data_IF_875965159858
#
_entry.id   IF_875965159858
#
_cell.length_a   1.000
_cell.length_b   1.000
_cell.length_c   1.000
_cell.angle_alpha   90.00
_cell.angle_beta   90.00
_cell.angle_gamma   90.00
#
_symmetry.space_group_name_H-M   'P 1'
#
loop_
_entity.id
_entity.type
_entity.pdbx_description
1 polymer ?
#
# COMPACT_ATOMS: atom_id res chain seq x y z
N UNK A 1 -27.56 -42.96 7.51
CA UNK A 1 -26.45 -41.87 7.49
C UNK A 1 -25.12 -42.24 8.21
N UNK A 2 -24.31 -42.83 7.84
CA UNK A 2 -23.07 -43.66 8.51
C UNK A 2 -22.39 -42.53 9.83
N UNK A 3 -22.40 -43.30 11.03
CA UNK A 3 -21.85 -41.65 12.29
C UNK A 3 -20.58 -41.35 11.93
N UNK A 4 -19.89 -42.20 11.20
CA UNK A 4 -18.29 -42.00 10.75
C UNK A 4 -18.29 -41.17 9.61
N UNK A 5 -19.17 -41.24 8.87
CA UNK A 5 -19.17 -40.49 7.90
C UNK A 5 -19.48 -38.69 7.84
N UNK A 6 -20.57 -38.79 9.12
CA UNK A 6 -21.09 -37.41 9.39
C UNK A 6 -19.25 -36.95 10.48
N UNK A 7 -18.79 -37.44 10.65
CA UNK A 7 -17.85 -37.36 12.21
C UNK A 7 -16.83 -36.89 10.77
N UNK A 8 -16.60 -37.37 10.39
CA UNK A 8 -15.71 -36.97 9.10
C UNK A 8 -15.77 -36.03 8.13
N UNK A 9 -17.28 -35.65 8.15
CA UNK A 9 -17.24 -34.94 7.25
C UNK A 9 -17.32 -33.22 8.02
N UNK A 10 -17.86 -33.36 9.14
CA UNK A 10 -17.99 -32.31 10.75
C UNK A 10 -16.14 -31.97 10.69
N UNK A 11 -15.66 -32.80 10.52
CA UNK A 11 -13.93 -32.60 11.12
C UNK A 11 -13.30 -31.93 9.58
N UNK A 12 -13.90 -32.47 8.42
CA UNK A 12 -13.34 -31.27 7.44
C UNK A 12 -14.09 -30.30 7.46
N UNK A 13 -15.27 -29.96 7.60
CA UNK A 13 -15.76 -28.39 7.71
C UNK A 13 -14.73 -27.83 8.53
N UNK A 14 -14.81 -28.28 9.70
CA UNK A 14 -13.50 -27.78 11.29
C UNK A 14 -12.73 -27.11 10.15
N UNK A 15 -11.73 -27.67 9.56
CA UNK A 15 -10.79 -27.50 8.95
C UNK A 15 -10.25 -26.92 7.66
N UNK A 16 -11.86 -26.80 7.11
CA UNK A 16 -11.67 -25.75 6.02
C UNK A 16 -12.39 -24.21 6.85
N UNK A 17 -12.68 -24.30 7.94
CA UNK A 17 -13.31 -22.68 8.24
C UNK A 17 -11.89 -22.72 9.13
N UNK A 18 -11.35 -23.46 10.16
CA UNK A 18 -9.91 -22.88 10.60
C UNK A 18 -9.28 -21.90 9.71
N UNK A 19 -8.66 -22.38 8.21
CA UNK A 19 -7.91 -22.16 7.17
C UNK A 19 -8.48 -21.02 6.37
N UNK A 20 -10.27 -20.55 6.61
CA UNK A 20 -10.76 -19.72 6.18
C UNK A 20 -9.89 -18.14 7.29
N UNK A 21 -10.61 -18.55 8.10
CA UNK A 21 -10.40 -17.70 9.52
C UNK A 21 -9.07 -17.23 9.50
N UNK A 22 -8.08 -18.53 9.25
CA UNK A 22 -6.70 -17.83 9.51
C UNK A 22 -5.87 -17.00 8.26
N UNK A 23 -6.29 -17.74 7.09
CA UNK A 23 -5.60 -16.75 5.97
C UNK A 23 -6.73 -15.34 6.50
N UNK A 24 -7.59 -15.35 6.46
CA UNK A 24 -8.65 -14.08 6.92
C UNK A 24 -7.98 -12.97 7.88
N UNK A 25 -7.37 -13.51 8.81
CA UNK A 25 -6.06 -12.76 9.77
C UNK A 25 -5.48 -12.10 9.41
N UNK A 26 -4.61 -12.58 8.24
CA UNK A 26 -3.51 -11.56 7.65
C UNK A 26 -3.87 -10.62 6.54
N UNK A 27 -5.32 -10.06 6.57
CA UNK A 27 -5.60 -9.29 5.33
C UNK A 27 -5.22 -7.56 6.11
N UNK A 28 -4.39 -7.08 5.78
CA UNK A 28 -4.12 -5.93 6.58
C UNK A 28 -3.25 -4.94 5.37
N UNK A 29 -3.52 -3.51 5.48
CA UNK A 29 -2.54 -3.06 4.74
C UNK A 29 -0.94 -2.85 4.83
N UNK A 30 -0.08 -3.11 3.70
CA UNK A 30 0.85 -3.06 3.65
C UNK A 30 1.84 -2.21 3.14
N UNK A 31 2.93 -1.60 3.34
CA UNK A 31 3.66 -0.66 2.94
C UNK A 31 5.09 -0.77 2.72
N UNK A 32 5.63 -0.85 1.64
CA UNK A 32 6.90 -1.08 1.08
C UNK A 32 7.42 -0.14 0.25
N UNK A 33 8.51 -0.04 0.81
CA UNK A 33 9.91 1.17 -0.33
C UNK A 33 10.59 0.21 -0.90
N UNK A 34 10.44 0.34 -2.05
CA UNK A 34 12.05 -0.21 -2.57
C UNK A 34 12.81 0.84 -3.38
N UNK A 35 14.72 0.51 -3.32
CA UNK A 35 15.08 1.94 -3.85
C UNK A 35 15.56 1.20 -5.64
N UNK A 36 15.39 2.11 -6.43
CA UNK A 36 15.61 2.06 -7.66
C UNK A 36 16.91 2.54 -8.40
N UNK A 37 17.72 2.93 -7.11
CA UNK A 37 19.29 3.37 -7.63
C UNK A 37 19.42 4.79 -6.79
N UNK A 38 20.83 5.35 -7.19
CA UNK A 38 20.95 6.41 -6.49
C UNK A 38 21.24 7.35 -7.63
N UNK A 39 21.10 7.08 -8.74
CA UNK A 39 21.45 8.44 -9.72
C UNK A 39 20.26 9.68 -9.58
N UNK A 40 20.79 10.81 -9.33
CA UNK A 40 20.31 11.81 -9.50
C UNK A 40 20.02 12.95 -10.91
N UNK A 41 19.39 13.34 -11.27
CA UNK A 41 19.39 14.24 -12.06
C UNK A 41 19.03 15.78 -11.57
N UNK A 42 19.69 16.71 -12.12
CA UNK A 42 19.45 17.94 -11.42
C UNK A 42 18.74 18.25 -9.74
N UNK A 43 20.01 17.27 -9.31
CA UNK A 43 19.84 17.21 -8.11
C UNK A 43 18.83 16.39 -7.05
N UNK A 44 18.00 16.21 -7.90
CA UNK A 44 16.64 15.48 -7.89
C UNK A 44 17.04 13.92 -7.43
N UNK A 45 15.79 13.28 -6.55
CA UNK A 45 15.32 12.27 -6.74
C UNK A 45 13.86 11.95 -7.29
N UNK A 46 13.76 11.16 -8.29
CA UNK A 46 12.38 10.48 -8.41
C UNK A 46 11.69 9.63 -7.11
N UNK A 47 10.61 9.98 -6.64
CA UNK A 47 9.74 9.01 -5.55
C UNK A 47 8.62 9.43 -6.27
N UNK A 48 8.54 7.44 -6.94
CA UNK A 48 7.34 6.87 -7.15
C UNK A 48 6.60 6.53 -5.46
N UNK A 49 4.90 7.02 -5.80
CA UNK A 49 3.79 6.05 -5.10
C UNK A 49 3.08 5.24 -5.88
N UNK A 50 3.16 3.68 -5.59
CA UNK A 50 2.07 2.94 -6.73
C UNK A 50 1.17 2.78 -5.05
N UNK A 51 -0.05 2.78 -5.81
CA UNK A 51 -1.12 2.78 -5.00
C UNK A 51 -2.11 1.24 -5.83
N UNK A 52 -1.84 0.04 -4.95
CA UNK A 52 -2.80 -0.82 -4.72
C UNK A 52 -3.78 -1.12 -4.06
N UNK A 53 -5.12 -1.31 -4.61
CA UNK A 53 -6.52 -1.68 -3.59
C UNK A 53 -6.31 -3.47 -3.48
N UNK A 54 -5.90 -3.94 -2.37
CA UNK A 54 -6.22 -5.18 -2.02
C UNK A 54 -7.55 -5.52 -1.68
N UNK A 55 -8.22 -6.41 -2.62
CA UNK A 55 -9.59 -6.95 -2.13
C UNK A 55 -9.64 -8.04 -1.12
N UNK A 56 -8.56 -8.38 -1.27
CA UNK A 56 -8.39 -10.01 -0.23
C UNK A 56 -8.40 -11.37 -1.17
N UNK A 57 -8.51 -12.35 -0.48
CA UNK A 57 -8.41 -13.58 -1.31
C UNK A 57 -9.05 -14.25 -2.51
N UNK A 58 -10.42 -13.70 -2.51
CA UNK A 58 -11.11 -13.78 -3.81
C UNK A 58 -10.75 -12.60 -4.67
N UNK A 59 -11.01 -11.42 -3.98
CA UNK A 59 -10.65 -10.32 -5.12
C UNK A 59 -9.58 -9.63 -5.73
N UNK A 60 -8.68 -10.33 -5.35
CA UNK A 60 -7.13 -10.11 -5.89
C UNK A 60 -6.93 -8.28 -5.52
N UNK A 61 -5.96 -8.01 -6.22
CA UNK A 61 -5.57 -6.30 -6.54
C UNK A 61 -5.42 -6.08 -7.19
N UNK A 62 -6.26 -4.64 -7.41
CA UNK A 62 -5.99 -3.69 -8.39
C UNK A 62 -5.03 -2.25 -8.33
N UNK A 63 -4.31 -1.98 -9.18
CA UNK A 63 -4.13 -0.22 -9.07
C UNK A 63 -5.40 0.71 -9.26
N UNK A 64 -4.85 1.61 -7.52
CA UNK A 64 -5.74 2.98 -8.13
C UNK A 64 -5.35 3.94 -8.79
N UNK A 65 -6.17 3.73 -10.04
CA UNK A 65 -5.89 4.98 -10.99
C UNK A 65 -6.66 6.74 -10.38
N UNK A 66 -5.95 7.19 -10.72
CA UNK A 66 -6.59 9.00 -10.36
C UNK A 66 -6.87 9.13 -9.17
N UNK A 67 -5.81 8.23 -7.77
CA UNK A 67 -5.86 8.68 -6.56
C UNK A 67 -4.88 10.36 -6.65
N UNK A 68 -5.46 11.17 -5.46
CA UNK A 68 -4.40 11.87 -5.07
C UNK A 68 -3.61 12.10 -4.75
N UNK A 69 -2.15 12.38 -4.87
CA UNK A 69 -1.16 11.80 -4.09
C UNK A 69 -0.59 13.38 -3.59
N UNK A 70 -0.91 13.63 -1.89
CA UNK A 70 -0.27 15.23 -1.26
C UNK A 70 0.81 14.75 -0.75
N UNK A 71 2.24 15.40 -0.95
CA UNK A 71 3.39 15.36 -0.69
C UNK A 71 3.83 16.74 0.26
N UNK A 72 4.26 16.41 1.64
CA UNK A 72 4.30 17.12 2.29
C UNK A 72 5.78 17.09 2.82
N UNK A 73 6.70 18.27 2.71
CA UNK A 73 7.75 18.45 3.18
C UNK A 73 8.36 18.67 5.00
N UNK A 74 9.02 17.87 5.19
CA UNK A 74 9.63 18.11 6.78
C UNK A 74 10.54 19.16 6.30
N UNK A 75 10.08 20.22 7.28
CA UNK A 75 11.32 22.15 7.35
C UNK A 75 12.01 22.03 8.12
N UNK A 76 11.70 21.05 9.41
CA UNK A 76 12.66 20.67 10.82
C UNK A 76 11.62 20.75 12.02
N UNK A 77 10.46 21.49 11.48
CA UNK A 77 9.31 21.69 12.65
C UNK A 77 8.28 20.65 12.29
N UNK A 78 7.84 20.97 11.39
CA UNK A 78 6.22 20.42 10.77
C UNK A 78 6.55 19.78 9.33
N UNK A 79 5.49 19.20 8.73
CA UNK A 79 5.22 18.84 7.46
C UNK A 79 4.04 19.82 6.84
N UNK A 80 5.36 20.94 5.40
CA UNK A 80 3.95 21.46 4.80
C UNK A 80 3.99 21.25 3.54
N UNK A 81 2.65 21.61 3.10
CA UNK A 81 2.49 20.90 1.98
C UNK A 81 3.85 21.39 0.88
N UNK A 82 3.74 20.47 0.06
CA UNK A 82 4.73 20.68 -1.28
C UNK A 82 4.25 20.57 -2.73
N UNK A 83 3.67 19.66 -3.02
CA UNK A 83 3.45 19.33 -4.28
C UNK A 83 2.50 17.95 -4.41
N UNK A 84 1.20 17.77 -5.71
CA UNK A 84 0.69 16.40 -5.13
C UNK A 84 0.57 16.20 -7.12
N UNK A 85 0.07 15.43 -7.34
CA UNK A 85 0.08 14.67 -8.39
C UNK A 85 -1.12 13.51 -8.60
N UNK A 86 -1.18 12.48 -9.71
CA UNK A 86 -2.38 11.88 -9.62
C UNK A 86 -1.41 10.75 -10.00
N UNK A 87 -2.48 9.76 -9.88
CA UNK A 87 -2.25 8.03 -10.29
C UNK A 87 -2.18 7.74 -11.35
N UNK A 88 -1.40 7.61 -12.14
CA UNK A 88 -1.70 7.17 -13.57
C UNK A 88 -2.38 5.68 -13.71
N UNK A 89 -2.54 4.66 -15.31
CA UNK A 89 -3.37 3.90 -14.74
C UNK A 89 -2.79 2.56 -14.33
N UNK A 90 -1.31 2.32 -14.14
CA UNK A 90 -0.95 1.53 -13.12
C UNK A 90 -0.68 2.07 -11.42
N UNK A 91 -1.45 3.17 -11.39
CA UNK A 91 -2.00 3.44 -9.97
C UNK A 91 -0.46 3.88 -9.55
N UNK A 92 0.08 4.43 -10.14
CA UNK A 92 1.86 5.05 -10.33
C UNK A 92 1.59 6.68 -10.00
N UNK A 93 1.75 7.43 -9.04
CA UNK A 93 2.05 8.88 -8.83
C UNK A 93 3.55 9.28 -8.88
N UNK A 94 4.69 9.62 -9.72
CA UNK A 94 5.78 9.90 -9.54
C UNK A 94 6.00 11.38 -9.52
N UNK A 95 7.05 11.70 -8.37
CA UNK A 95 7.61 12.91 -8.17
C UNK A 95 9.06 13.00 -8.26
N UNK A 96 9.00 14.55 -9.00
CA UNK A 96 10.89 14.74 -8.55
C UNK A 96 11.21 15.83 -7.85
N UNK A 97 11.83 15.20 -6.85
CA UNK A 97 12.23 15.55 -5.30
C UNK A 97 13.83 16.15 -4.64
N UNK A 98 13.91 16.96 -4.41
CA UNK A 98 15.06 17.18 -3.53
C UNK A 98 15.29 15.80 -2.68
N UNK A 99 16.43 15.51 -2.03
CA UNK A 99 16.78 14.92 -1.12
C UNK A 99 16.03 15.66 0.19
N UNK A 100 15.37 14.90 1.18
CA UNK A 100 14.86 14.89 2.52
C UNK A 100 13.52 13.88 2.80
N UNK A 101 12.93 14.65 3.87
CA UNK A 101 11.86 13.99 5.03
C UNK A 101 10.69 14.17 4.04
N UNK A 102 9.58 13.43 3.83
CA UNK A 102 8.23 13.55 2.74
C UNK A 102 7.35 12.67 4.15
N UNK A 103 6.10 13.58 4.09
CA UNK A 103 4.76 12.78 4.62
C UNK A 103 4.19 12.79 3.37
N UNK A 104 3.85 11.20 2.64
CA UNK A 104 2.55 11.12 1.75
C UNK A 104 1.56 11.18 2.19
N UNK A 105 0.20 11.56 1.71
CA UNK A 105 -1.49 11.19 1.94
C UNK A 105 -1.83 10.94 0.70
N UNK A 106 -2.35 9.70 0.74
CA UNK A 106 -3.28 8.89 -0.29
C UNK A 106 -4.50 9.84 -0.13
N UNK A 107 -5.20 10.99 -0.50
CA UNK A 107 -6.34 11.64 0.11
C UNK A 107 -7.04 10.82 -0.16
N UNK A 108 -7.65 9.80 -0.94
CA UNK A 108 -9.36 9.48 -1.37
C UNK A 108 -8.83 8.17 0.14
N UNK A 109 -7.63 7.93 0.78
CA UNK A 109 -7.54 6.21 1.32
C UNK A 109 -7.64 7.01 3.05
N UNK A 110 -7.20 8.38 3.26
CA UNK A 110 -6.85 8.91 4.38
C UNK A 110 -5.44 8.52 4.69
N UNK A 111 -4.68 7.88 4.39
CA UNK A 111 -3.50 7.10 4.47
C UNK A 111 -2.51 7.78 4.76
N UNK A 112 -1.03 8.07 5.37
CA UNK A 112 -0.27 8.51 5.55
C UNK A 112 1.17 7.84 5.60
N UNK A 113 2.29 8.14 5.37
CA UNK A 113 3.19 7.69 4.95
C UNK A 113 4.80 8.32 5.39
N UNK A 114 5.98 7.87 6.02
CA UNK A 114 6.86 8.91 6.34
C UNK A 114 7.80 8.47 5.21
N UNK A 115 8.12 8.62 4.33
CA UNK A 115 9.75 8.56 3.66
C UNK A 115 11.10 9.53 3.60
N UNK A 116 12.33 8.58 4.30
CA UNK A 116 13.34 9.68 4.03
C UNK A 116 13.67 9.11 2.41
N UNK A 117 13.82 10.47 1.31
CA UNK A 117 14.06 10.08 0.17
C UNK A 117 15.85 10.76 0.35
N UNK A 118 16.63 9.66 0.25
CA UNK A 118 18.27 9.56 0.35
C UNK A 118 18.34 8.95 -1.48
N UNK A 119 17.77 8.64 -2.17
CA UNK A 119 18.12 7.91 -3.43
C UNK A 119 16.82 7.58 -4.08
N UNK A 120 16.67 6.99 -5.28
CA UNK A 120 15.64 6.97 -6.27
C UNK A 120 14.65 5.63 -5.38
N UNK A 121 13.35 5.90 -5.26
CA UNK A 121 12.77 5.34 -4.19
C UNK A 121 11.16 4.73 -5.27
N UNK A 122 10.67 3.74 -5.19
CA UNK A 122 9.02 3.10 -4.94
C UNK A 122 8.26 2.91 -3.80
N UNK A 123 7.51 3.59 -3.01
CA UNK A 123 6.51 3.23 -2.36
C UNK A 123 5.33 2.78 -2.63
N UNK A 124 5.74 1.67 -2.80
CA UNK A 124 4.39 0.61 -2.78
C UNK A 124 3.35 0.43 -1.44
N UNK A 125 2.12 1.58 -1.56
CA UNK A 125 0.72 1.06 -0.60
C UNK A 125 0.04 0.11 -1.31
N UNK A 126 0.50 -1.23 -0.50
CA UNK A 126 -0.69 -2.11 -0.98
C UNK A 126 -2.08 -2.25 0.06
N UNK A 127 -3.22 -1.21 -0.53
CA UNK A 127 -4.32 -1.17 0.61
C UNK A 127 -5.37 -2.19 1.09
N UNK A 128 -5.82 -2.70 2.33
CA UNK A 128 -6.59 -3.62 2.35
C UNK A 128 -7.91 -2.84 2.16
N UNK A 129 -8.75 -2.99 1.35
CA UNK A 129 -10.23 -2.31 1.05
C UNK A 129 -10.58 -2.45 2.47
N UNK A 130 -11.16 -4.20 2.55
CA UNK A 130 -12.47 -4.30 3.69
C UNK A 130 -11.92 -4.26 4.84
N UNK A 131 -10.42 -3.74 5.43
CA UNK A 131 -9.96 -3.30 6.76
C UNK A 131 -9.66 -2.11 6.73
N UNK A 132 -10.67 -1.09 6.31
CA UNK A 132 -10.38 0.27 6.28
C UNK A 132 -10.40 0.60 8.00
N UNK A 133 -9.76 0.06 8.65
CA UNK A 133 -9.51 1.33 10.22
C UNK A 133 -9.78 2.28 10.37
#
# INVERSE_FOLDING_TARGET
MNRQILLALAVLVIIVMAIGVYEGHKYKTEINTIALGNQQIDGMYVLKVKVLMNYGLFGGESPLANAVIWIYKYNGTTYLFYTYNFTDSQGIASFSLPAGQYKILVTQLHLTYIVNLNQNEEVIINYAYLNSG
#
